data_IF_268533277547
#
_entry.id   IF_268533277547
#
_cell.length_a   1.000
_cell.length_b   1.000
_cell.length_c   1.000
_cell.angle_alpha   90.00
_cell.angle_beta   90.00
_cell.angle_gamma   90.00
#
_symmetry.space_group_name_H-M   'P 1'
#
loop_
_entity.id
_entity.type
_entity.pdbx_description
1 polymer ?
#
# COMPACT_ATOMS: atom_id res chain seq x y z
N UNK A 1 8.24 -32.42 -74.47
CA UNK A 1 9.59 -31.34 -73.55
C UNK A 1 8.62 -30.89 -72.46
N UNK A 2 8.76 -31.22 -71.22
CA UNK A 2 8.30 -30.58 -69.75
C UNK A 2 7.44 -28.74 -69.56
N UNK A 3 6.42 -29.46 -69.06
CA UNK A 3 6.55 -28.61 -68.13
C UNK A 3 4.81 -29.01 -67.18
N UNK A 4 5.75 -29.82 -66.15
CA UNK A 4 5.69 -29.56 -64.71
C UNK A 4 4.39 -28.52 -64.11
N UNK A 5 3.14 -29.19 -63.23
CA UNK A 5 3.27 -29.48 -62.05
C UNK A 5 3.29 -28.15 -61.22
N UNK A 6 1.61 -27.65 -60.50
CA UNK A 6 1.22 -26.75 -60.27
C UNK A 6 1.19 -27.47 -58.33
N UNK A 7 2.09 -27.28 -57.53
CA UNK A 7 1.28 -28.02 -56.44
C UNK A 7 0.89 -26.59 -55.31
N UNK A 8 -0.38 -26.13 -54.82
CA UNK A 8 -0.79 -25.84 -54.05
C UNK A 8 -0.45 -25.59 -52.71
N UNK A 9 0.85 -24.64 -52.60
CA UNK A 9 1.41 -24.69 -51.10
C UNK A 9 -0.03 -23.71 -50.73
N UNK A 10 -0.46 -24.51 -49.57
CA UNK A 10 -1.61 -23.55 -48.27
C UNK A 10 -0.62 -23.10 -47.51
N UNK A 11 0.19 -21.26 -47.35
CA UNK A 11 0.45 -21.09 -46.67
C UNK A 11 -0.43 -20.88 -45.14
N UNK A 12 -0.03 -21.70 -44.24
CA UNK A 12 -0.72 -21.17 -42.96
C UNK A 12 0.39 -20.23 -42.26
N UNK A 13 -0.45 -19.14 -42.36
CA UNK A 13 0.09 -17.99 -41.64
C UNK A 13 -0.34 -17.83 -39.99
N UNK A 14 0.58 -18.38 -39.13
CA UNK A 14 0.18 -18.30 -37.87
C UNK A 14 0.79 -17.30 -36.99
N UNK A 15 -0.08 -16.27 -37.29
CA UNK A 15 -0.13 -15.07 -36.22
C UNK A 15 0.00 -16.01 -34.83
N UNK A 16 1.67 -15.57 -34.32
CA UNK A 16 1.57 -16.01 -33.01
C UNK A 16 1.08 -14.28 -32.25
N UNK A 17 -0.01 -14.49 -31.69
CA UNK A 17 -0.79 -13.51 -30.84
C UNK A 17 0.32 -13.40 -29.87
N UNK A 18 0.65 -11.87 -30.45
CA UNK A 18 1.59 -10.95 -28.91
C UNK A 18 1.00 -10.64 -28.06
N UNK A 19 0.22 -11.71 -26.85
CA UNK A 19 0.20 -12.09 -25.70
C UNK A 19 1.13 -10.94 -25.22
N UNK A 20 1.07 -9.65 -25.14
CA UNK A 20 2.05 -8.62 -24.56
C UNK A 20 2.40 -9.76 -22.96
N UNK A 21 3.59 -9.77 -22.29
CA UNK A 21 3.55 -9.92 -20.88
C UNK A 21 3.24 -8.71 -20.37
N UNK A 22 2.29 -8.60 -19.98
CA UNK A 22 2.11 -6.83 -18.63
C UNK A 22 3.53 -7.06 -17.78
N UNK A 23 4.90 -6.71 -17.77
CA UNK A 23 5.52 -6.69 -16.63
C UNK A 23 4.62 -6.09 -15.62
N UNK A 24 4.39 -6.67 -14.45
CA UNK A 24 4.00 -5.76 -12.77
C UNK A 24 4.62 -4.93 -12.86
N UNK A 25 4.20 -3.74 -12.97
CA UNK A 25 4.82 -2.54 -13.20
C UNK A 25 5.07 -1.99 -11.44
N UNK A 26 6.12 -1.88 -11.09
CA UNK A 26 6.90 -1.73 -9.18
C UNK A 26 6.43 -0.44 -8.73
N UNK A 27 5.84 -0.43 -8.01
CA UNK A 27 4.99 0.46 -7.33
C UNK A 27 6.32 1.54 -6.34
N UNK A 28 6.38 2.63 -6.31
CA UNK A 28 7.52 3.22 -5.25
C UNK A 28 6.96 3.13 -4.04
N UNK A 29 5.53 3.20 -4.20
CA UNK A 29 4.99 3.55 -2.85
C UNK A 29 4.92 2.49 -1.95
N UNK A 30 4.76 1.51 -2.67
CA UNK A 30 4.24 0.06 -2.11
C UNK A 30 6.26 -0.41 -1.39
N UNK A 31 7.37 0.09 -2.24
CA UNK A 31 8.30 -0.32 -1.97
C UNK A 31 9.00 0.77 -0.75
N UNK A 32 8.87 1.88 -0.65
CA UNK A 32 8.47 2.94 0.84
C UNK A 32 7.40 2.34 1.93
N UNK A 33 6.61 1.78 1.72
CA UNK A 33 5.50 1.03 2.68
C UNK A 33 6.58 -0.21 3.44
N UNK A 34 6.97 -0.69 2.68
CA UNK A 34 7.50 -1.91 2.68
C UNK A 34 9.25 -2.22 3.94
N UNK A 35 9.74 -0.89 2.97
CA UNK A 35 11.09 -0.66 3.03
C UNK A 35 12.16 -0.23 4.45
N UNK A 36 10.61 1.16 4.06
CA UNK A 36 11.25 2.50 5.16
C UNK A 36 10.78 2.73 6.12
N UNK A 37 9.65 2.32 6.09
CA UNK A 37 8.80 2.79 7.55
C UNK A 37 9.08 2.42 8.53
N UNK A 38 10.22 1.32 8.43
CA UNK A 38 10.72 0.56 10.33
C UNK A 38 11.84 1.70 10.82
N UNK A 39 11.98 2.68 10.21
CA UNK A 39 12.67 3.46 10.47
C UNK A 39 12.74 5.26 10.33
N UNK A 40 11.71 5.65 8.87
CA UNK A 40 11.45 6.79 8.99
C UNK A 40 10.29 6.69 9.01
N UNK A 41 9.51 6.84 10.21
CA UNK A 41 7.63 7.18 10.67
C UNK A 41 7.94 8.49 11.33
N UNK A 42 7.17 8.99 11.67
CA UNK A 42 6.52 9.90 12.91
C UNK A 42 7.37 9.46 14.10
N UNK A 43 7.36 8.56 14.69
CA UNK A 43 7.27 8.06 15.80
C UNK A 43 9.02 7.63 16.06
N UNK A 44 9.34 7.85 14.59
CA UNK A 44 10.86 6.88 14.65
C UNK A 44 11.58 7.74 13.27
N UNK A 45 12.32 8.93 13.48
CA UNK A 45 13.16 9.47 12.21
C UNK A 45 14.70 9.02 11.93
N UNK A 46 15.22 8.03 11.83
CA UNK A 46 16.02 8.17 11.45
C UNK A 46 16.86 8.98 10.50
N UNK A 47 17.74 9.76 11.10
CA UNK A 47 18.81 10.78 10.28
C UNK A 47 17.59 11.91 9.80
N UNK A 48 16.74 11.88 10.49
CA UNK A 48 15.21 13.00 10.51
C UNK A 48 14.56 13.45 9.56
N UNK A 49 15.03 11.88 8.42
CA UNK A 49 14.03 11.78 7.95
C UNK A 49 12.30 11.18 8.08
N UNK A 50 11.73 11.39 7.37
CA UNK A 50 10.14 10.98 7.25
C UNK A 50 9.59 10.98 6.15
N UNK A 51 9.21 9.56 5.58
CA UNK A 51 8.73 9.25 5.01
C UNK A 51 6.85 9.12 5.01
N UNK A 52 6.31 9.92 4.44
CA UNK A 52 4.67 10.15 4.56
C UNK A 52 3.96 11.26 3.54
N UNK A 53 5.01 11.55 2.81
CA UNK A 53 4.32 12.84 2.11
C UNK A 53 5.83 12.86 1.07
N UNK A 54 4.85 13.58 -0.43
CA UNK A 54 6.04 14.41 -1.00
C UNK A 54 7.16 15.10 -0.69
N UNK A 55 6.58 16.23 -0.04
CA UNK A 55 7.16 17.61 0.45
C UNK A 55 8.18 17.20 1.75
N UNK A 56 7.82 15.95 2.46
CA UNK A 56 8.66 15.32 3.92
C UNK A 56 9.85 14.86 2.84
N UNK A 57 9.98 13.91 1.59
CA UNK A 57 10.65 13.51 0.90
C UNK A 57 11.54 15.03 0.49
N UNK A 58 11.01 15.78 -0.14
CA UNK A 58 11.61 17.15 -0.58
C UNK A 58 12.79 17.82 0.03
N UNK A 59 11.65 17.64 1.62
CA UNK A 59 12.30 18.70 2.76
C UNK A 59 13.84 17.68 3.09
N UNK A 60 13.83 16.53 3.03
CA UNK A 60 15.05 15.78 3.47
C UNK A 60 14.70 15.68 5.28
N UNK A 61 16.05 15.05 5.75
CA UNK A 61 16.50 15.12 7.09
C UNK A 61 16.87 15.99 7.45
N UNK A 62 18.13 15.04 8.51
CA UNK A 62 19.27 15.96 9.26
C UNK A 62 20.30 16.08 7.88
N UNK A 63 20.26 15.44 6.75
CA UNK A 63 20.82 15.98 5.39
C UNK A 63 20.30 17.07 4.53
N UNK A 64 20.78 16.90 3.28
CA UNK A 64 19.90 17.93 2.32
C UNK A 64 18.80 16.94 1.64
N UNK A 65 17.91 17.46 0.90
CA UNK A 65 16.73 16.95 0.22
C UNK A 65 17.22 15.16 -0.09
N UNK A 66 16.17 14.82 0.50
CA UNK A 66 16.01 13.12 0.52
C UNK A 66 15.97 12.80 -1.65
N UNK A 67 14.97 14.04 -1.48
CA UNK A 67 14.97 13.19 -3.48
C UNK A 67 14.83 15.09 -4.26
N UNK A 68 15.36 15.44 -5.12
CA UNK A 68 14.90 16.28 -6.29
C UNK A 68 13.91 15.79 -7.51
N UNK A 69 12.85 16.22 -7.60
CA UNK A 69 12.03 15.64 -8.52
C UNK A 69 12.71 16.19 -9.90
N UNK A 70 12.30 15.19 -11.17
CA UNK A 70 13.01 15.41 -11.98
C UNK A 70 14.57 14.95 -11.98
N UNK A 71 15.55 14.50 -11.06
CA UNK A 71 16.62 14.58 -10.91
C UNK A 71 16.93 13.29 -10.12
N UNK A 72 16.72 12.02 -10.70
CA UNK A 72 17.23 11.25 -9.37
C UNK A 72 18.80 10.61 -9.25
N UNK A 73 19.54 11.47 -9.96
CA UNK A 73 21.38 11.65 -9.99
C UNK A 73 21.27 12.14 -9.45
N UNK A 74 21.10 13.19 -8.81
CA UNK A 74 21.13 14.20 -7.81
C UNK A 74 20.12 14.25 -6.21
N UNK A 75 19.62 12.89 -6.09
CA UNK A 75 18.52 12.50 -4.90
C UNK A 75 19.32 11.57 -3.85
N UNK A 76 19.67 12.59 -2.91
CA UNK A 76 20.89 11.67 -2.07
C UNK A 76 20.04 10.13 -1.68
N UNK A 77 18.53 10.16 -1.45
CA UNK A 77 18.25 8.48 -0.93
C UNK A 77 18.45 7.50 -2.37
N UNK A 78 18.87 8.09 -3.34
CA UNK A 78 18.91 7.15 -4.54
C UNK A 78 20.91 7.04 -4.49
N UNK A 79 21.23 7.89 -3.67
CA UNK A 79 22.71 7.18 -3.60
C UNK A 79 22.72 6.16 -2.29
N UNK A 80 21.91 6.98 -1.40
CA UNK A 80 21.95 5.08 -0.27
C UNK A 80 21.21 4.18 -0.30
N UNK A 81 20.81 3.53 -1.71
CA UNK A 81 20.15 2.87 -1.86
C UNK A 81 21.07 2.07 -2.25
N UNK A 82 22.40 1.91 -2.35
CA UNK A 82 23.39 0.75 -2.86
C UNK A 82 24.62 0.94 -1.75
N UNK A 83 24.68 -0.72 -2.05
CA UNK A 83 25.35 -1.03 -0.60
C UNK A 83 26.84 -0.80 -0.50
N UNK A 84 27.65 0.01 -1.59
CA UNK A 84 28.41 0.24 -1.20
C UNK A 84 28.77 1.97 -0.48
N UNK A 85 27.56 2.79 -0.16
CA UNK A 85 27.40 3.45 0.59
C UNK A 85 27.63 3.54 2.22
N UNK A 86 28.08 4.31 2.68
CA UNK A 86 28.18 4.24 4.17
C UNK A 86 26.97 4.46 4.93
N UNK A 87 26.48 4.92 4.71
CA UNK A 87 24.67 5.42 4.91
C UNK A 87 23.57 4.45 3.83
N UNK A 88 24.01 3.07 3.94
CA UNK A 88 23.31 2.12 3.24
C UNK A 88 22.06 1.77 3.55
N UNK A 89 21.16 1.88 2.72
CA UNK A 89 19.63 1.33 2.92
C UNK A 89 18.59 0.61 2.49
N UNK A 90 17.94 -0.27 2.32
CA UNK A 90 17.31 -0.21 3.76
C UNK A 90 18.75 -1.31 5.04
N UNK A 91 18.81 -1.27 5.96
CA UNK A 91 20.02 -1.06 6.69
C UNK A 91 20.32 -2.89 6.81
N UNK A 92 19.61 -3.74 6.83
CA UNK A 92 19.07 -4.92 6.63
C UNK A 92 19.26 -6.05 5.50
N UNK A 93 19.13 -5.73 4.59
CA UNK A 93 19.02 -6.05 3.27
C UNK A 93 19.20 -4.70 1.78
N UNK A 94 18.93 -6.06 0.86
CA UNK A 94 19.46 -4.60 -0.38
C UNK A 94 18.16 -4.89 -1.23
N UNK A 95 18.02 -4.04 -1.54
CA UNK A 95 16.60 -3.67 -2.99
C UNK A 95 16.89 -4.64 -4.09
N UNK A 96 15.81 -4.95 -4.68
CA UNK A 96 15.91 -5.33 -5.82
C UNK A 96 16.27 -4.44 -6.98
N UNK A 97 17.31 -4.90 -8.21
CA UNK A 97 17.52 -3.80 -8.97
C UNK A 97 16.10 -3.37 -9.69
N UNK A 98 15.03 -3.93 -9.78
CA UNK A 98 13.85 -3.53 -10.26
C UNK A 98 13.32 -2.15 -9.74
N UNK A 99 13.81 -2.72 -8.04
CA UNK A 99 13.06 -1.30 -7.27
C UNK A 99 13.97 -0.12 -7.01
N UNK A 100 14.93 0.05 -7.07
CA UNK A 100 15.81 0.72 -7.39
C UNK A 100 15.95 1.90 -8.47
N UNK A 101 15.28 1.08 -9.92
CA UNK A 101 15.14 0.92 -10.73
C UNK A 101 13.91 2.21 -10.89
N UNK A 102 12.47 1.33 -9.91
CA UNK A 102 11.00 2.05 -10.37
C UNK A 102 11.00 3.24 -9.38
N UNK A 103 12.11 3.74 -8.13
CA UNK A 103 12.57 4.66 -7.33
C UNK A 103 12.64 5.84 -8.35
N UNK A 104 14.25 5.53 -9.15
CA UNK A 104 14.59 6.34 -10.14
C UNK A 104 13.71 6.64 -10.76
N UNK A 105 13.39 5.91 -11.42
CA UNK A 105 12.23 6.38 -12.95
C UNK A 105 11.18 7.44 -12.31
N UNK A 106 10.55 6.82 -11.19
CA UNK A 106 9.77 7.69 -10.23
C UNK A 106 9.57 9.40 -9.95
N UNK A 107 11.27 9.24 -9.49
CA UNK A 107 11.85 10.21 -9.15
C UNK A 107 12.11 11.56 -10.56
N UNK A 108 12.48 10.53 -11.27
CA UNK A 108 12.87 11.22 -12.72
C UNK A 108 11.42 11.95 -13.47
N UNK A 109 10.18 11.01 -13.12
CA UNK A 109 8.72 11.64 -13.58
C UNK A 109 8.27 12.67 -12.50
N UNK A 110 8.93 12.92 -11.94
CA UNK A 110 8.25 14.46 -11.04
C UNK A 110 7.93 13.87 -9.36
N UNK A 111 8.24 12.54 -9.19
CA UNK A 111 8.26 12.43 -7.51
C UNK A 111 6.43 12.39 -7.19
N UNK A 112 5.41 11.96 -8.01
CA UNK A 112 3.90 12.27 -8.09
C UNK A 112 3.44 11.16 -6.70
N UNK A 113 2.90 11.85 -6.12
CA UNK A 113 2.52 11.42 -4.66
C UNK A 113 0.92 11.11 -4.24
N UNK A 114 0.55 9.50 -4.86
CA UNK A 114 -1.07 9.26 -4.47
C UNK A 114 -0.76 9.40 -2.95
N UNK A 115 -1.64 10.03 -2.40
CA UNK A 115 -1.83 10.43 -0.66
C UNK A 115 -2.85 9.18 -0.26
N UNK A 116 -4.05 9.29 -0.94
CA UNK A 116 -4.81 7.95 -0.98
C UNK A 116 -4.97 6.39 -1.13
N UNK A 117 -3.99 6.30 -2.01
CA UNK A 117 -2.86 4.97 -1.80
C UNK A 117 -1.95 5.08 -0.89
N UNK A 118 -1.16 5.96 -0.57
CA UNK A 118 -0.25 6.09 0.86
C UNK A 118 -1.29 6.01 1.97
N UNK A 119 -2.43 6.50 1.95
CA UNK A 119 -3.15 6.26 3.39
C UNK A 119 -3.61 4.98 3.59
N UNK A 120 -4.27 4.06 2.18
CA UNK A 120 -5.12 2.67 2.20
C UNK A 120 -3.09 1.69 2.50
N UNK A 121 -2.04 1.67 2.02
CA UNK A 121 -1.04 1.01 2.20
C UNK A 121 -0.67 1.10 3.69
N UNK A 122 -1.02 2.06 4.49
CA UNK A 122 -0.78 2.11 5.87
C UNK A 122 -2.05 2.04 7.00
N UNK A 123 -3.17 1.37 6.04
CA UNK A 123 -4.29 1.47 7.40
C UNK A 123 -3.66 -0.15 7.93
N UNK A 124 -3.77 -0.17 9.22
CA UNK A 124 -4.11 -1.29 10.44
C UNK A 124 -4.31 -2.76 8.97
N UNK A 125 -3.66 -3.95 9.09
CA UNK A 125 -4.18 -5.37 8.69
C UNK A 125 -5.37 -5.45 9.19
N UNK A 126 -6.32 -5.64 8.26
CA UNK A 126 -7.21 -6.09 8.58
C UNK A 126 -7.59 -7.28 9.15
N UNK A 127 -7.32 -7.73 10.20
CA UNK A 127 -7.76 -8.64 10.71
C UNK A 127 -8.80 -9.28 10.94
N UNK A 128 -8.97 -10.52 9.84
CA UNK A 128 -10.73 -11.29 9.92
C UNK A 128 -10.72 -11.43 10.92
N UNK A 129 -11.73 -11.05 12.50
CA UNK A 129 -12.02 -11.86 13.03
C UNK A 129 -13.30 -12.80 12.87
N UNK A 130 -12.78 -14.02 13.33
CA UNK A 130 -14.37 -14.96 13.11
C UNK A 130 -15.32 -14.67 14.37
N UNK A 131 -16.55 -14.41 14.06
CA UNK A 131 -17.38 -13.85 14.89
C UNK A 131 -17.82 -15.31 15.28
N UNK A 132 -17.47 -15.56 16.87
CA UNK A 132 -18.22 -16.56 17.43
C UNK A 132 -19.24 -16.39 18.13
N UNK A 133 -20.33 -17.35 18.26
CA UNK A 133 -21.63 -17.37 19.15
C UNK A 133 -21.23 -16.74 20.79
N UNK A 134 -21.86 -15.89 21.30
CA UNK A 134 -21.72 -15.72 23.20
C UNK A 134 -21.83 -16.90 23.80
N UNK A 135 -21.22 -16.98 24.35
CA UNK A 135 -21.63 -18.15 25.79
C UNK A 135 -22.82 -17.98 26.38
N UNK A 136 -23.56 -19.16 26.34
CA UNK A 136 -24.81 -18.84 27.29
C UNK A 136 -24.89 -18.38 28.76
N UNK A 137 -25.60 -17.48 29.08
CA UNK A 137 -25.67 -16.45 30.21
C UNK A 137 -24.31 -15.30 30.00
N UNK A 138 -23.31 -15.27 29.28
CA UNK A 138 -22.84 -14.07 28.71
C UNK A 138 -23.33 -12.87 28.16
N UNK A 139 -24.01 -12.07 29.07
CA UNK A 139 -24.83 -11.06 28.33
C UNK A 139 -24.35 -9.61 28.95
N UNK A 140 -23.30 -9.19 28.93
CA UNK A 140 -22.83 -7.81 29.64
C UNK A 140 -23.63 -6.55 28.42
N UNK A 141 -23.81 -5.52 29.30
CA UNK A 141 -24.35 -4.77 28.83
C UNK A 141 -23.33 -3.52 28.22
N UNK A 142 -22.69 -3.26 27.25
CA UNK A 142 -21.76 -2.27 26.24
C UNK A 142 -22.16 -1.11 26.47
N UNK A 143 -23.24 -0.99 26.13
CA UNK A 143 -24.18 0.31 25.78
C UNK A 143 -25.42 0.18 25.87
N UNK A 144 -26.26 1.49 26.31
CA UNK A 144 -27.68 1.67 26.39
C UNK A 144 -27.60 2.46 25.60
N UNK A 145 -29.02 3.10 25.05
CA UNK A 145 -29.60 4.34 23.95
C UNK A 145 -31.20 4.48 24.25
N UNK A 146 -31.58 5.95 25.40
CA UNK A 146 -33.00 5.54 24.98
C UNK A 146 -33.89 6.16 24.38
N UNK A 147 -34.53 5.93 23.83
CA UNK A 147 -35.03 7.23 22.28
C UNK A 147 -35.35 8.55 22.71
N UNK A 148 -35.79 9.74 21.98
CA UNK A 148 -36.01 10.79 22.97
C UNK A 148 -37.32 10.85 23.09
N UNK A 149 -38.61 10.12 22.75
CA UNK A 149 -39.78 9.49 23.09
C UNK A 149 -39.90 8.81 24.49
N UNK A 150 -38.85 8.24 24.80
CA UNK A 150 -38.76 7.61 26.39
C UNK A 150 -39.44 5.69 25.76
N UNK A 151 -39.65 5.63 24.94
CA UNK A 151 -40.63 4.78 24.28
C UNK A 151 -39.98 3.06 24.30
N UNK A 152 -38.75 3.48 23.44
CA UNK A 152 -37.78 2.32 22.89
C UNK A 152 -35.85 2.98 23.36
N UNK A 153 -35.74 1.58 23.89
CA UNK A 153 -34.49 1.24 24.80
C UNK A 153 -33.39 0.35 23.43
N UNK A 154 -32.36 0.74 22.85
CA UNK A 154 -31.38 0.01 22.67
C UNK A 154 -30.64 -0.45 23.34
N UNK A 155 -29.66 -1.71 23.71
CA UNK A 155 -29.19 -2.45 24.28
C UNK A 155 -27.77 -3.09 23.58
N UNK A 156 -26.57 -2.72 23.76
CA UNK A 156 -25.45 -3.32 22.82
C UNK A 156 -25.15 -4.35 24.10
N UNK A 157 -25.30 -5.78 23.43
CA UNK A 157 -24.82 -6.73 24.04
C UNK A 157 -23.57 -7.55 23.23
N UNK A 158 -22.09 -7.52 23.23
CA UNK A 158 -21.64 -8.05 23.09
C UNK A 158 -21.40 -7.72 21.36
N UNK A 159 -22.02 -8.52 20.59
CA UNK A 159 -22.09 -8.92 19.18
C UNK A 159 -23.58 -8.36 18.21
N UNK A 160 -23.98 -8.08 19.38
CA UNK A 160 -25.96 -8.01 19.10
C UNK A 160 -26.56 -6.52 19.26
N UNK A 161 -27.45 -5.85 19.20
CA UNK A 161 -28.26 -5.27 19.45
C UNK A 161 -29.88 -5.67 20.23
N UNK A 162 -30.01 -5.39 20.97
CA UNK A 162 -31.58 -5.69 21.45
C UNK A 162 -32.15 -4.54 21.60
N UNK A 163 -33.37 -4.48 21.15
CA UNK A 163 -34.73 -3.43 21.31
C UNK A 163 -35.23 -3.90 22.21
N UNK A 164 -35.72 -2.96 23.28
CA UNK A 164 -36.85 -3.17 24.09
C UNK A 164 -37.87 -1.64 23.88
N UNK A 165 -39.20 -2.36 24.15
CA UNK A 165 -40.26 -1.06 24.53
C UNK A 165 -40.09 -0.73 25.67
N UNK A 166 -40.11 0.73 26.16
CA UNK A 166 -40.17 1.11 27.76
C UNK A 166 -41.55 1.17 27.92
N UNK A 167 -42.23 0.32 29.02
CA UNK A 167 -43.67 1.10 29.49
C UNK A 167 -43.21 1.85 30.73
N UNK A 168 -43.80 3.14 30.79
CA UNK A 168 -43.76 3.87 31.95
C UNK A 168 -44.20 3.24 33.04
N UNK A 169 -43.52 3.12 34.23
CA UNK A 169 -44.17 2.43 35.22
C UNK A 169 -45.58 2.64 35.91
N UNK A 170 -46.22 1.90 36.95
CA UNK A 170 -47.08 2.69 37.51
C UNK A 170 -46.88 2.65 38.58
#
# INVERSE_FOLDING_TARGET
MLVKGTEISLAILLLAGVGGLRAVEVDPLVIFQKECISCHTESKRKGGLLIDSRESLIKGGDTDAAIVPGKAGESYLVETLFPDHDSHMPPKGQLEPQQIAAIEKWINEGAKWDSEKWAKLNLPEKTEVTRSEMPEGYAPVLAMALSPDGKTLAVGRGNRIEWFQVKEGA
#
